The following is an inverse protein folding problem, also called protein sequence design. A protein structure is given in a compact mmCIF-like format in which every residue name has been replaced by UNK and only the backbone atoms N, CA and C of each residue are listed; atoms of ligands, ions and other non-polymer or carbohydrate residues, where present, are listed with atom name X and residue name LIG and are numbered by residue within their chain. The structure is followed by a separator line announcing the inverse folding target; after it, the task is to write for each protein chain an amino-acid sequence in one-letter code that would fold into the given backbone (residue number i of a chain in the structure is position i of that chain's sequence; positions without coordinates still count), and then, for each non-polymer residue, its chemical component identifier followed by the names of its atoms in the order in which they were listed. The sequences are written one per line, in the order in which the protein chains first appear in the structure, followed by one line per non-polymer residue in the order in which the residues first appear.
data_IF_774875356813
#
_entry.id   IF_774875356813
#
_cell.length_a   1.000
_cell.length_b   1.000
_cell.length_c   1.000
_cell.angle_alpha   90.00
_cell.angle_beta   90.00
_cell.angle_gamma   90.00
#
_symmetry.space_group_name_H-M   'P 1'
#
loop_
_entity.id
_entity.type
_entity.pdbx_description
1 polymer ?
#
# COMPACT_ATOMS: atom_id res chain seq x y z
N UNK A 1 -5.73 8.38 -16.56
CA UNK A 1 -5.79 6.99 -16.38
C UNK A 1 -5.20 6.67 -15.03
N UNK A 2 -6.29 6.92 -13.84
CA UNK A 2 -6.73 7.01 -12.65
C UNK A 2 -7.91 6.35 -12.39
N UNK A 3 -8.72 5.51 -12.51
CA UNK A 3 -9.95 5.26 -12.71
C UNK A 3 -10.16 3.77 -11.61
N UNK A 4 -9.07 3.17 -11.75
CA UNK A 4 -9.28 1.46 -11.77
C UNK A 4 -8.29 1.63 -9.75
N UNK A 5 -8.31 2.20 -9.09
CA UNK A 5 -7.63 2.35 -7.60
C UNK A 5 -9.04 2.09 -6.54
N UNK A 6 -10.17 2.21 -7.10
CA UNK A 6 -11.19 1.99 -6.53
C UNK A 6 -11.91 1.09 -5.72
N UNK A 7 -11.44 0.44 -7.00
CA UNK A 7 -12.58 -1.28 -6.81
C UNK A 7 -11.37 -2.31 -5.79
N UNK A 8 -10.84 -2.13 -5.65
CA UNK A 8 -9.20 -3.45 -5.32
C UNK A 8 -9.48 -3.08 -3.41
N UNK A 9 -9.94 -2.56 -2.82
CA UNK A 9 -9.94 -2.46 -0.92
C UNK A 9 -11.33 -2.80 -0.40
N UNK A 10 -12.18 -3.68 -1.19
CA UNK A 10 -12.93 -4.35 -0.26
C UNK A 10 -13.11 -5.85 -0.24
N UNK A 11 -12.41 -6.29 0.50
CA UNK A 11 -11.87 -7.75 1.07
C UNK A 11 -13.81 -8.40 1.21
N UNK A 12 -13.83 -9.06 0.44
CA UNK A 12 -15.46 -10.31 0.57
C UNK A 12 -15.16 -10.46 2.18
N UNK A 13 -16.10 -9.52 3.39
CA UNK A 13 -16.50 -10.48 4.11
C UNK A 13 -18.09 -11.25 3.81
N UNK A 14 -18.14 -12.26 4.17
CA UNK A 14 -19.15 -13.10 3.55
C UNK A 14 -20.62 -11.94 4.26
N UNK A 15 -21.57 -11.92 3.38
CA UNK A 15 -22.83 -11.64 3.89
C UNK A 15 -23.33 -12.92 4.94
N UNK A 16 -23.02 -12.61 6.64
CA UNK A 16 -23.64 -13.33 7.13
C UNK A 16 -24.55 -12.70 7.47
N UNK A 17 -26.43 -13.00 6.38
CA UNK A 17 -27.51 -13.02 6.91
C UNK A 17 -28.34 -13.36 7.74
N UNK A 18 -28.26 -12.57 8.98
CA UNK A 18 -29.17 -12.78 9.87
C UNK A 18 -30.21 -11.83 10.64
N UNK A 19 -30.56 -11.19 9.50
CA UNK A 19 -31.86 -10.95 9.37
C UNK A 19 -33.29 -10.72 8.36
N UNK A 20 -33.32 -12.07 8.61
CA UNK A 20 -34.51 -12.46 7.41
C UNK A 20 -35.89 -11.58 8.31
N UNK A 21 -36.49 -10.76 8.27
CA UNK A 21 -37.24 -10.23 9.04
C UNK A 21 -38.16 -9.80 7.25
N UNK A 22 -39.13 -10.54 6.64
CA UNK A 22 -40.22 -11.03 5.32
C UNK A 22 -40.42 -9.57 4.93
N UNK A 23 -39.52 -9.93 3.19
CA UNK A 23 -39.27 -9.24 2.22
C UNK A 23 -40.54 -9.33 1.51
N UNK A 24 -41.59 -10.17 2.13
CA UNK A 24 -42.88 -10.34 1.35
C UNK A 24 -43.97 -8.80 1.31
N UNK A 25 -43.55 -7.47 1.70
CA UNK A 25 -43.77 -6.56 1.80
C UNK A 25 -43.35 -5.26 0.68
N UNK A 26 -42.03 -5.80 -0.07
CA UNK A 26 -40.95 -4.79 -0.56
C UNK A 26 -41.75 -5.19 -2.64
N UNK A 27 -42.08 -4.12 -3.00
CA UNK A 27 -42.29 -3.83 -4.44
C UNK A 27 -41.71 -4.90 -5.38
N UNK A 28 -41.13 -5.37 -6.11
CA UNK A 28 -40.50 -6.76 -6.96
C UNK A 28 -39.49 -5.81 -7.72
N UNK A 29 -39.51 -4.56 -7.70
CA UNK A 29 -38.14 -3.88 -8.30
C UNK A 29 -37.42 -3.22 -7.83
N UNK A 30 -37.48 -3.54 -6.41
CA UNK A 30 -36.75 -2.97 -5.19
C UNK A 30 -36.17 -4.00 -4.74
N UNK A 31 -35.16 -4.06 -4.54
CA UNK A 31 -33.64 -5.20 -3.97
C UNK A 31 -33.12 -5.03 -2.68
N UNK A 32 -32.82 -3.84 -2.43
CA UNK A 32 -32.93 -3.31 -1.00
C UNK A 32 -33.41 -2.42 -0.72
N UNK A 33 -33.82 -2.05 0.74
CA UNK A 33 -34.30 -1.08 1.55
C UNK A 33 -33.77 -0.41 2.66
N UNK A 34 -33.69 0.62 2.99
CA UNK A 34 -32.77 0.86 4.34
C UNK A 34 -34.30 2.45 4.52
N UNK A 35 -33.73 3.26 5.94
CA UNK A 35 -34.17 4.64 6.33
C UNK A 35 -33.48 5.26 4.80
N UNK A 36 -32.24 5.25 4.74
CA UNK A 36 -31.34 6.11 4.09
C UNK A 36 -31.86 6.23 2.21
N UNK A 37 -32.31 5.18 1.86
CA UNK A 37 -32.38 4.74 0.47
C UNK A 37 -33.22 2.94 -0.28
N UNK A 38 -33.79 3.72 -1.11
CA UNK A 38 -33.87 2.36 -1.80
C UNK A 38 -33.29 2.38 -3.12
N UNK A 39 -32.73 0.58 -3.24
CA UNK A 39 -31.81 0.27 -4.29
C UNK A 39 -32.58 -0.45 -5.15
N UNK A 40 -33.04 0.14 -6.75
CA UNK A 40 -34.17 -1.03 -7.35
C UNK A 40 -33.46 -1.62 -8.43
N UNK A 41 -34.14 -2.51 -9.14
CA UNK A 41 -33.24 -3.31 -10.03
C UNK A 41 -32.46 -2.07 -11.10
N UNK A 42 -33.29 -1.06 -11.36
CA UNK A 42 -33.04 -0.26 -12.47
C UNK A 42 -31.68 0.56 -12.49
N UNK A 43 -31.14 1.08 -10.60
CA UNK A 43 -29.79 1.31 -10.01
C UNK A 43 -28.68 -0.10 -10.86
N UNK A 44 -28.93 -1.15 -10.51
CA UNK A 44 -28.65 -2.24 -10.70
C UNK A 44 -28.21 -2.44 -12.17
N UNK A 45 -28.97 -2.36 -13.22
CA UNK A 45 -29.05 -2.52 -14.77
C UNK A 45 -28.06 -1.35 -14.80
N UNK A 46 -28.21 0.14 -14.41
CA UNK A 46 -27.58 1.15 -14.53
C UNK A 46 -26.01 1.04 -14.64
N UNK A 47 -25.84 0.63 -13.25
CA UNK A 47 -24.56 0.01 -12.90
C UNK A 47 -23.86 -0.86 -13.55
N UNK A 48 -24.74 -1.68 -13.92
CA UNK A 48 -23.78 -2.83 -15.14
C UNK A 48 -23.73 -2.09 -16.30
N UNK A 49 -24.36 -1.41 -16.82
CA UNK A 49 -24.09 -0.83 -17.98
C UNK A 49 -23.21 0.16 -18.21
N UNK A 50 -22.47 0.48 -17.39
CA UNK A 50 -21.42 1.21 -17.21
C UNK A 50 -19.86 0.60 -16.88
N UNK A 51 -20.28 -0.55 -17.13
CA UNK A 51 -19.09 -1.84 -17.06
C UNK A 51 -18.70 -2.14 -18.30
N UNK A 52 -17.60 -2.00 -18.56
CA UNK A 52 -16.66 -2.81 -19.95
C UNK A 52 -17.88 -3.69 -20.10
N UNK A 53 -17.88 -3.96 -21.24
CA UNK A 53 -18.67 -5.14 -22.39
C UNK A 53 -18.21 -6.42 -21.74
N UNK A 54 -16.97 -6.72 -21.86
CA UNK A 54 -16.15 -8.01 -21.34
C UNK A 54 -16.80 -8.43 -19.80
N UNK A 55 -16.99 -7.82 -18.97
CA UNK A 55 -17.30 -8.04 -17.41
C UNK A 55 -18.75 -7.89 -16.94
N UNK A 56 -19.57 -7.67 -18.03
CA UNK A 56 -21.26 -7.64 -18.00
C UNK A 56 -21.86 -8.74 -17.31
N UNK A 57 -21.17 -9.58 -18.92
CA UNK A 57 -21.97 -11.21 -18.06
C UNK A 57 -21.35 -12.11 -16.91
N UNK A 58 -20.42 -11.46 -15.88
CA UNK A 58 -20.10 -12.20 -14.66
C UNK A 58 -21.24 -11.13 -13.94
N UNK A 59 -21.99 -10.49 -14.14
CA UNK A 59 -22.70 -9.59 -13.18
C UNK A 59 -24.38 -10.07 -13.59
N UNK A 60 -24.80 -11.02 -13.95
CA UNK A 60 -25.66 -11.75 -14.21
C UNK A 60 -25.60 -13.44 -14.41
N UNK A 61 -24.84 -13.54 -14.30
CA UNK A 61 -24.58 -15.35 -13.75
C UNK A 61 -23.34 -15.77 -12.49
N UNK A 62 -22.71 -15.06 -12.01
CA UNK A 62 -21.69 -15.16 -10.44
C UNK A 62 -23.28 -14.39 -9.90
N UNK A 63 -23.36 -15.00 -8.73
CA UNK A 63 -23.62 -14.83 -6.91
C UNK A 63 -22.71 -13.69 -6.71
N UNK A 64 -21.81 -13.98 -6.32
CA UNK A 64 -20.40 -13.36 -5.76
C UNK A 64 -20.76 -11.92 -6.44
N UNK A 65 -20.68 -11.67 -7.81
CA UNK A 65 -20.63 -10.86 -8.67
C UNK A 65 -21.74 -9.68 -8.47
N UNK A 66 -23.25 -10.23 -8.40
CA UNK A 66 -24.37 -9.33 -8.01
C UNK A 66 -24.14 -8.86 -6.64
N UNK A 67 -23.80 -9.39 -5.81
CA UNK A 67 -24.25 -9.59 -3.97
C UNK A 67 -22.57 -8.06 -4.17
N UNK A 68 -21.45 -8.62 -4.52
CA UNK A 68 -21.03 -7.54 -4.55
C UNK A 68 -20.74 -5.82 -5.11
N UNK A 69 -21.72 -6.08 -6.18
CA UNK A 69 -22.11 -4.80 -6.84
C UNK A 69 -23.52 -4.23 -6.05
N UNK A 70 -23.84 -5.13 -5.85
CA UNK A 70 -25.39 -4.70 -4.73
C UNK A 70 -24.53 -3.96 -3.57
N UNK A 71 -23.85 -4.58 -3.13
CA UNK A 71 -23.36 -4.26 -1.71
C UNK A 71 -22.68 -3.00 -1.84
N UNK A 72 -21.95 -2.81 -2.74
CA UNK A 72 -21.07 -1.57 -3.27
C UNK A 72 -22.12 -0.24 -3.63
N UNK A 73 -22.96 -0.29 -4.34
CA UNK A 73 -24.43 0.50 -4.46
C UNK A 73 -25.00 0.93 -3.22
N UNK A 74 -25.28 -0.36 -2.15
CA UNK A 74 -25.98 0.46 -0.90
C UNK A 74 -24.66 1.32 -0.08
N UNK A 75 -23.62 0.69 -0.04
CA UNK A 75 -22.94 1.45 0.31
C UNK A 75 -22.80 3.00 0.37
N UNK A 76 -22.44 3.27 -1.22
CA UNK A 76 -22.68 4.34 -1.61
C UNK A 76 -23.42 5.00 -1.58
N UNK A 77 -25.01 4.63 -2.28
CA UNK A 77 -25.91 5.18 -2.02
C UNK A 77 -26.60 5.93 -0.17
N UNK A 78 -26.10 4.87 0.12
CA UNK A 78 -26.64 5.42 1.86
C UNK A 78 -25.88 5.94 2.28
N UNK A 79 -24.43 6.40 1.91
CA UNK A 79 -22.90 7.56 2.50
C UNK A 79 -23.66 9.17 1.42
N UNK A 80 -24.00 8.72 0.46
CA UNK A 80 -24.74 10.07 -0.02
C UNK A 80 -25.56 10.55 0.05
N UNK A 81 -26.57 9.42 0.62
CA UNK A 81 -27.60 10.47 1.31
C UNK A 81 -27.92 10.61 2.90
N UNK A 82 -26.84 10.56 3.66
CA UNK A 82 -26.50 11.02 4.35
C UNK A 82 -25.53 11.87 4.26
N UNK A 83 -24.72 12.08 3.33
CA UNK A 83 -24.18 12.99 2.81
C UNK A 83 -24.95 14.58 2.64
N UNK A 84 -26.11 14.16 1.88
CA UNK A 84 -27.01 14.97 1.66
C UNK A 84 -27.77 15.73 2.94
N UNK A 85 -27.87 14.75 3.91
CA UNK A 85 -28.55 15.11 5.02
C UNK A 85 -28.09 16.02 5.97
N UNK A 86 -26.30 15.72 6.28
CA UNK A 86 -25.83 16.65 6.98
C UNK A 86 -25.08 17.86 6.14
N UNK A 87 -25.87 18.23 4.97
CA UNK A 87 -25.38 19.22 4.02
C UNK A 87 -23.83 19.15 3.47
N UNK A 88 -23.25 18.05 3.04
CA UNK A 88 -21.97 17.93 2.71
C UNK A 88 -21.90 17.93 1.15
N UNK A 89 -20.77 18.89 1.44
CA UNK A 89 -20.79 18.79 -0.46
C UNK A 89 -19.50 18.18 -0.94
N UNK A 90 -19.57 17.49 -2.54
CA UNK A 90 -18.44 16.91 -3.22
C UNK A 90 -17.44 18.14 -3.22
N UNK A 91 -16.45 18.33 -2.55
CA UNK A 91 -15.53 19.38 -3.09
C UNK A 91 -14.85 19.20 -4.61
N UNK A 92 -14.29 20.48 -5.43
CA UNK A 92 -14.30 20.58 -6.64
C UNK A 92 -12.97 18.89 -7.13
N UNK A 93 -12.41 18.14 -6.56
CA UNK A 93 -11.54 17.47 -6.89
C UNK A 93 -11.89 16.07 -7.76
N UNK A 94 -13.16 15.70 -7.99
CA UNK A 94 -13.54 14.87 -8.94
C UNK A 94 -13.84 15.44 -10.09
N UNK A 95 -12.88 15.23 -11.03
CA UNK A 95 -12.01 15.39 -12.50
C UNK A 95 -13.13 14.85 -13.26
N UNK A 96 -14.55 14.21 -12.75
CA UNK A 96 -15.43 13.10 -13.99
C UNK A 96 -16.30 12.75 -13.43
N UNK A 97 -16.98 13.83 -13.03
CA UNK A 97 -18.81 13.40 -11.89
C UNK A 97 -19.05 14.94 -11.44
N UNK A 98 -20.37 14.69 -11.83
CA UNK A 98 -21.19 15.80 -11.36
C UNK A 98 -21.17 16.45 -9.98
N UNK A 99 -21.06 17.78 -9.34
CA UNK A 99 -20.45 17.26 -7.79
C UNK A 99 -21.52 16.82 -6.76
N UNK A 100 -22.40 16.19 -7.48
CA UNK A 100 -23.84 15.82 -6.60
C UNK A 100 -23.90 14.14 -6.59
N UNK A 101 -22.75 14.00 -6.98
CA UNK A 101 -23.29 12.32 -8.30
C UNK A 101 -22.94 11.67 -6.62
N UNK A 102 -23.65 10.17 -6.37
CA UNK A 102 -23.94 9.68 -5.30
C UNK A 102 -22.04 8.57 -5.13
N UNK A 103 -21.29 8.33 -5.96
CA UNK A 103 -19.62 8.23 -5.75
C UNK A 103 -18.93 9.64 -5.13
N UNK A 104 -19.60 10.85 -5.27
CA UNK A 104 -18.74 11.84 -5.18
C UNK A 104 -19.03 12.35 -3.61
N UNK A 105 -20.64 12.63 -3.30
CA UNK A 105 -21.12 12.60 -2.32
C UNK A 105 -21.05 11.48 -1.28
N UNK A 106 -20.94 10.22 -1.47
CA UNK A 106 -20.16 8.92 -0.52
C UNK A 106 -18.88 9.82 0.01
N UNK A 107 -17.79 9.88 -0.94
CA UNK A 107 -16.69 10.19 -0.94
C UNK A 107 -16.06 11.36 0.18
N UNK A 108 -17.22 12.23 0.19
CA UNK A 108 -17.17 13.67 0.59
C UNK A 108 -17.22 13.12 2.38
N UNK A 109 -18.75 12.21 2.34
CA UNK A 109 -19.31 11.82 4.01
C UNK A 109 -18.11 10.87 4.78
N UNK A 110 -17.48 10.41 3.55
CA UNK A 110 -15.82 9.25 4.21
C UNK A 110 -15.00 10.29 4.61
N UNK A 111 -14.54 11.05 4.18
CA UNK A 111 -14.01 11.91 4.34
C UNK A 111 -14.11 13.11 5.50
N UNK A 112 -15.60 13.36 5.64
CA UNK A 112 -15.87 13.83 6.90
C UNK A 112 -15.91 13.25 8.09
N UNK A 113 -16.02 12.06 8.25
CA UNK A 113 -15.75 10.65 9.27
C UNK A 113 -14.27 10.72 9.56
N UNK A 114 -13.99 10.59 8.94
CA UNK A 114 -12.31 10.43 8.91
C UNK A 114 -11.69 11.89 9.56
N UNK A 115 -11.91 12.97 9.42
CA UNK A 115 -11.68 14.41 9.77
C UNK A 115 -12.29 14.32 11.02
N UNK A 116 -13.18 13.71 11.26
CA UNK A 116 -13.66 13.89 12.43
C UNK A 116 -13.33 12.97 13.44
N UNK A 117 -12.96 11.62 13.50
CA UNK A 117 -12.19 10.70 13.61
C UNK A 117 -10.79 11.41 14.16
N UNK A 118 -9.99 12.11 12.97
CA UNK A 118 -9.05 13.00 13.56
C UNK A 118 -8.51 13.96 15.10
N UNK A 119 -10.09 14.70 14.28
CA UNK A 119 -10.28 15.73 15.97
C UNK A 119 -10.54 14.79 17.20
N UNK A 120 -11.18 13.41 17.10
CA UNK A 120 -11.60 12.54 18.39
C UNK A 120 -9.90 12.44 18.43
N UNK A 121 -9.54 11.57 17.70
CA UNK A 121 -8.03 11.29 18.42
C UNK A 121 -7.52 12.66 18.87
N UNK A 122 -7.54 13.53 18.34
CA UNK A 122 -6.36 14.67 19.13
C UNK A 122 -7.08 15.10 20.61
N UNK A 123 -8.55 14.97 20.51
CA UNK A 123 -9.33 15.22 21.75
C UNK A 123 -8.86 14.14 22.77
N UNK A 124 -8.10 12.76 22.45
CA UNK A 124 -8.29 11.65 23.42
C UNK A 124 -6.38 11.52 23.12
N UNK A 125 -5.46 12.31 22.90
CA UNK A 125 -4.37 12.65 22.52
C UNK A 125 -3.32 11.76 24.63
N UNK A 126 -3.92 12.44 25.13
CA UNK A 126 -2.90 11.60 26.19
C UNK A 126 -3.67 10.38 26.44
N UNK A 127 -4.90 9.87 26.35
CA UNK A 127 -5.06 7.99 26.38
C UNK A 127 -4.54 7.57 25.21
N UNK A 128 -4.07 8.04 24.23
CA UNK A 128 -3.37 7.31 23.33
C UNK A 128 -1.64 7.75 23.49
N UNK A 129 -1.51 8.44 23.85
CA UNK A 129 0.23 8.88 24.42
C UNK A 129 0.37 7.22 25.26
N UNK A 130 -0.30 7.02 26.59
CA UNK A 130 -0.44 6.21 27.41
C UNK A 130 -0.49 4.95 26.74
N UNK A 131 -1.32 4.56 25.50
CA UNK A 131 -1.14 3.87 24.93
C UNK A 131 0.01 3.49 23.93
N UNK A 132 0.44 4.52 23.52
CA UNK A 132 1.99 4.51 22.84
C UNK A 132 3.27 4.22 23.54
N UNK A 133 3.26 4.88 25.03
CA UNK A 133 4.05 4.06 25.45
C UNK A 133 4.11 2.39 26.46
N UNK A 134 2.96 2.10 26.41
CA UNK A 134 2.54 0.80 26.25
C UNK A 134 2.91 -0.07 24.83
N UNK A 135 2.92 -0.04 23.83
CA UNK A 135 3.10 -0.50 22.26
C UNK A 135 4.67 -0.60 22.42
N UNK A 136 5.29 0.70 22.41
CA UNK A 136 6.98 0.90 23.12
C UNK A 136 7.00 0.01 23.97
N UNK A 137 7.14 -0.27 25.32
CA UNK A 137 7.45 -1.10 25.91
C UNK A 137 6.97 -2.75 25.39
N UNK A 138 6.04 -3.30 24.89
CA UNK A 138 5.97 -4.40 24.76
C UNK A 138 6.40 -4.76 23.39
N UNK A 139 7.41 -3.94 22.84
CA UNK A 139 7.65 -3.92 21.37
C UNK A 139 8.91 -3.27 21.15
N UNK A 140 9.82 -3.21 22.33
CA UNK A 140 11.17 -2.53 22.41
C UNK A 140 11.82 -3.05 21.14
N UNK A 141 12.28 -4.35 20.82
CA UNK A 141 13.23 -4.98 19.53
C UNK A 141 12.31 -4.28 18.49
N UNK A 142 11.51 -3.61 18.11
CA UNK A 142 11.14 -3.41 16.98
C UNK A 142 12.05 -1.73 16.63
N UNK A 143 12.17 -1.37 17.96
CA UNK A 143 12.84 -0.12 18.09
C UNK A 143 14.13 -0.07 18.15
N UNK A 144 14.36 -1.08 18.12
CA UNK A 144 16.46 -1.41 17.91
C UNK A 144 16.94 -0.75 16.40
N UNK A 145 17.57 0.04 16.62
CA UNK A 145 18.50 0.30 15.33
C UNK A 145 19.76 -0.69 15.26
N UNK A 146 19.82 -1.28 14.40
CA UNK A 146 21.03 -2.06 13.94
C UNK A 146 22.47 -1.27 13.65
N UNK A 147 23.18 -1.77 13.97
CA UNK A 147 24.81 -1.44 13.54
C UNK A 147 24.77 -0.88 12.38
N UNK A 148 25.03 0.64 11.81
CA UNK A 148 25.46 1.25 10.78
C UNK A 148 26.88 1.51 10.63
N UNK A 149 27.39 1.41 9.72
CA UNK A 149 28.94 2.50 8.99
C UNK A 149 28.80 3.23 8.33
N UNK A 150 29.46 4.28 8.42
CA UNK A 150 30.00 5.35 6.91
C UNK A 150 30.66 4.91 6.56
N UNK A 151 31.08 5.01 5.30
CA UNK A 151 31.95 4.41 4.34
C UNK A 151 32.76 5.45 3.71
N UNK A 152 33.69 5.37 3.13
CA UNK A 152 33.72 5.97 1.45
C UNK A 152 34.67 4.99 0.87
N UNK A 153 34.38 4.87 -0.33
CA UNK A 153 34.22 3.47 -1.33
C UNK A 153 35.11 3.77 -2.54
N UNK A 154 35.87 3.01 -3.29
CA UNK A 154 36.64 2.73 -4.54
C UNK A 154 36.15 1.89 -4.99
N UNK A 155 35.24 1.44 -6.01
CA UNK A 155 34.49 0.73 -6.87
C UNK A 155 35.03 0.75 -7.67
N UNK A 156 35.72 -0.97 -8.33
CA UNK A 156 36.73 -1.10 -9.36
C UNK A 156 35.67 -2.31 -10.55
N UNK A 157 35.05 -1.71 -11.51
CA UNK A 157 34.59 -2.44 -12.34
C UNK A 157 34.96 -3.76 -12.54
N UNK A 158 34.26 -4.78 -12.65
CA UNK A 158 34.97 -6.34 -13.42
C UNK A 158 34.38 -6.25 -14.93
N UNK A 159 33.17 -5.59 -15.17
CA UNK A 159 32.54 -5.88 -16.22
C UNK A 159 33.69 -6.02 -17.89
N UNK A 160 34.31 -4.54 -17.69
CA UNK A 160 34.95 -4.56 -18.97
C UNK A 160 36.24 -4.69 -19.08
N UNK A 161 37.01 -4.77 -18.03
CA UNK A 161 38.70 -5.32 -17.56
C UNK A 161 38.60 -6.87 -17.05
N UNK A 162 37.83 -7.55 -17.06
CA UNK A 162 38.39 -8.75 -16.33
C UNK A 162 38.44 -8.72 -14.90
N UNK A 163 38.35 -9.31 -14.34
CA UNK A 163 38.72 -10.23 -12.85
C UNK A 163 39.96 -9.58 -12.35
N UNK A 164 40.95 -10.27 -13.05
CA UNK A 164 42.43 -10.27 -12.64
C UNK A 164 42.61 -8.61 -12.69
N UNK A 165 42.69 -8.40 -13.51
CA UNK A 165 42.57 -6.90 -13.77
C UNK A 165 42.05 -5.45 -13.15
N UNK A 166 40.74 -6.03 -12.77
CA UNK A 166 40.04 -5.07 -11.72
C UNK A 166 40.32 -5.36 -10.29
N UNK A 167 41.63 -6.16 -10.08
CA UNK A 167 41.82 -6.66 -8.75
C UNK A 167 43.14 -5.86 -8.57
N UNK A 168 44.18 -6.13 -9.73
CA UNK A 168 45.07 -5.53 -10.00
C UNK A 168 45.17 -3.68 -9.80
N UNK A 169 43.71 -3.05 -10.21
CA UNK A 169 43.61 -1.75 -9.96
C UNK A 169 42.79 -1.50 -8.57
N UNK A 170 42.11 -2.14 -8.36
CA UNK A 170 41.66 -2.08 -6.52
C UNK A 170 42.90 -2.28 -5.43
N UNK A 171 44.28 -3.02 -6.25
CA UNK A 171 45.19 -3.37 -5.22
C UNK A 171 45.69 -1.71 -5.39
N UNK A 172 45.99 -1.37 -6.19
CA UNK A 172 46.64 -0.19 -6.82
C UNK A 172 46.02 0.66 -6.18
N UNK A 173 44.77 1.44 -6.01
CA UNK A 173 44.29 2.48 -5.71
C UNK A 173 44.58 2.10 -3.92
N UNK A 174 44.11 1.02 -3.55
CA UNK A 174 44.70 1.06 -1.94
C UNK A 174 46.23 1.11 -1.39
N UNK A 175 46.90 0.34 -2.44
CA UNK A 175 48.59 1.37 -2.37
C UNK A 175 48.41 2.90 -2.14
N UNK A 176 47.99 3.53 -3.08
CA UNK A 176 48.03 4.75 -3.08
C UNK A 176 47.39 5.69 -1.78
N UNK A 177 46.29 5.28 -1.67
CA UNK A 177 45.80 5.59 -0.12
C UNK A 177 46.10 4.92 1.35
N UNK A 178 46.66 4.16 1.23
CA UNK A 178 47.56 3.75 1.92
C UNK A 178 49.06 4.27 2.43
N UNK A 179 49.77 4.90 1.05
CA UNK A 179 50.93 5.48 0.73
C UNK A 179 50.48 7.00 1.22
N UNK A 180 49.38 7.26 1.58
CA UNK A 180 48.96 8.71 2.16
C UNK A 180 48.42 9.51 1.53
N UNK A 181 48.04 8.90 -0.14
CA UNK A 181 47.41 10.07 -0.98
C UNK A 181 45.78 10.12 -0.15
N UNK A 182 45.21 11.02 -0.62
CA UNK A 182 43.56 11.48 -0.34
C UNK A 182 42.69 10.15 -0.99
N UNK A 183 41.99 10.13 -0.12
CA UNK A 183 40.98 8.73 -0.45
C UNK A 183 40.03 9.52 -1.39
N UNK A 184 39.53 10.86 -1.31
CA UNK A 184 38.71 11.47 -2.31
C UNK A 184 39.32 11.68 -3.83
N UNK A 185 40.38 11.97 -3.70
CA UNK A 185 40.99 11.60 -4.78
C UNK A 185 41.28 10.74 -5.67
N UNK A 186 41.92 9.71 -4.81
CA UNK A 186 42.19 8.21 -5.48
C UNK A 186 40.69 7.42 -6.06
N UNK A 187 40.07 8.21 -5.09
CA UNK A 187 38.24 7.83 -5.94
C UNK A 187 37.79 8.29 -6.67
N UNK A 188 37.77 9.66 -7.09
CA UNK A 188 37.81 10.31 -8.44
C UNK A 188 39.16 9.57 -9.39
N UNK A 189 39.75 9.27 -9.12
CA UNK A 189 40.92 8.63 -10.35
C UNK A 189 40.21 7.10 -10.67
N UNK A 190 40.32 6.25 -9.68
CA UNK A 190 39.88 4.62 -9.67
C UNK A 190 38.24 4.10 -9.68
N UNK A 191 37.35 4.94 -9.13
CA UNK A 191 36.03 4.44 -8.93
C UNK A 191 35.41 4.48 -10.06
N UNK A 192 34.94 3.08 -10.54
CA UNK A 192 33.80 3.29 -12.13
C UNK A 192 32.57 3.68 -11.41
N UNK A 193 32.22 3.44 -10.39
CA UNK A 193 30.78 4.37 -9.76
C UNK A 193 30.75 5.69 -10.05
N UNK A 194 30.00 6.30 -10.48
CA UNK A 194 30.16 7.46 -11.11
C UNK A 194 29.10 7.97 -9.65
N UNK A 195 28.60 7.27 -8.58
CA UNK A 195 27.46 8.25 -7.91
C UNK A 195 28.42 8.65 -6.72
N UNK A 196 29.18 7.49 -6.16
CA UNK A 196 30.29 7.61 -5.25
C UNK A 196 31.53 8.77 -5.59
N UNK A 197 31.82 8.53 -6.76
CA UNK A 197 33.26 8.70 -7.39
C UNK A 197 32.85 10.46 -7.48
N UNK A 198 31.67 10.90 -7.92
CA UNK A 198 31.38 12.20 -7.86
C UNK A 198 31.47 12.95 -6.30
N UNK A 199 31.87 12.32 -5.70
CA UNK A 199 31.37 12.34 -4.01
C UNK A 199 32.51 12.48 -3.49
N UNK A 200 33.85 11.62 -3.78
CA UNK A 200 34.90 11.77 -3.54
C UNK A 200 34.91 9.82 -2.71
N UNK A 201 34.08 9.13 -3.47
CA UNK A 201 33.97 8.25 -2.78
C UNK A 201 33.53 7.77 -1.26
N UNK A 202 32.35 9.37 -1.09
CA UNK A 202 31.51 8.82 0.63
C UNK A 202 30.38 8.57 0.10
N UNK A 203 29.76 7.61 1.14
CA UNK A 203 28.76 6.80 1.07
C UNK A 203 27.68 7.13 2.42
N UNK A 204 26.76 7.15 2.17
CA UNK A 204 25.42 7.51 3.73
C UNK A 204 25.82 6.05 4.39
N UNK A 205 25.46 6.38 5.55
CA UNK A 205 24.93 5.26 6.45
C UNK A 205 24.14 3.82 6.14
N UNK A 206 25.02 2.72 6.05
CA UNK A 206 24.30 1.63 5.34
C UNK A 206 24.32 0.82 6.69
N UNK A 207 23.53 -0.22 6.65
CA UNK A 207 23.26 -1.43 7.78
C UNK A 207 23.89 -2.63 7.23
N UNK A 208 23.80 -3.68 7.54
CA UNK A 208 24.29 -5.29 7.14
C UNK A 208 23.43 -5.43 6.16
N UNK A 209 22.02 -5.27 6.35
CA UNK A 209 20.64 -5.85 5.61
C UNK A 209 20.61 -5.05 4.25
N UNK A 210 21.71 -3.59 3.89
CA UNK A 210 21.31 -3.06 2.91
C UNK A 210 22.51 -3.17 2.11
N UNK A 211 23.77 -4.62 1.68
CA UNK A 211 24.80 -4.70 1.46
C UNK A 211 24.36 -6.43 1.03
N UNK A 212 25.22 -6.91 -0.06
CA UNK A 212 25.08 -8.24 0.13
C UNK A 212 26.07 -8.88 1.19
N UNK A 213 25.37 -10.34 1.36
CA UNK A 213 26.19 -10.73 2.75
C UNK A 213 28.17 -10.65 3.22
N UNK A 214 28.69 -11.39 1.66
CA UNK A 214 30.05 -11.65 1.73
C UNK A 214 30.47 -9.86 1.82
N UNK A 215 29.91 -8.91 0.75
CA UNK A 215 30.24 -7.41 1.22
C UNK A 215 30.38 -6.92 2.58
N UNK A 216 29.11 -7.00 3.20
CA UNK A 216 28.63 -7.20 4.92
C UNK A 216 29.54 -7.55 5.79
N UNK A 217 29.71 -8.80 5.56
CA UNK A 217 30.96 -9.72 6.77
C UNK A 217 32.25 -8.81 6.00
N UNK A 218 32.42 -8.44 5.31
CA UNK A 218 33.88 -7.59 5.24
C UNK A 218 33.90 -6.35 5.66
N UNK A 219 33.31 -5.68 5.49
CA UNK A 219 32.92 -4.23 5.92
C UNK A 219 32.77 -4.22 7.26
N UNK A 220 31.66 -4.86 7.95
CA UNK A 220 31.60 -4.64 9.41
C UNK A 220 32.82 -5.64 9.81
N UNK A 221 33.48 -6.33 9.26
CA UNK A 221 34.85 -6.77 10.13
C UNK A 221 35.85 -5.55 10.31
N UNK A 222 35.97 -4.75 9.53
CA UNK A 222 36.54 -3.75 10.22
C UNK A 222 35.87 -2.68 11.52
N UNK A 223 37.25 -2.51 12.41
CA UNK A 223 36.63 -2.06 13.70
C UNK A 223 37.16 -0.61 13.69
N UNK A 224 38.31 -0.29 13.05
CA UNK A 224 39.05 0.89 13.52
C UNK A 224 38.16 2.18 12.18
N UNK A 225 38.22 3.79 13.27
CA UNK A 225 37.70 4.22 12.04
C UNK A 225 39.49 4.56 11.57
N UNK A 226 39.08 5.01 10.14
CA UNK A 226 40.06 5.30 9.14
C UNK A 226 41.13 4.28 8.16
N UNK A 227 40.43 3.21 9.34
CA UNK A 227 40.99 1.17 8.38
C UNK A 227 40.89 1.83 6.98
N UNK A 228 41.58 1.12 6.46
CA UNK A 228 41.27 0.75 4.90
C UNK A 228 41.35 -0.66 4.98
N UNK A 229 40.63 -1.12 4.22
CA UNK A 229 40.22 -2.61 4.01
C UNK A 229 41.25 -3.10 2.42
N UNK A 230 41.34 -4.56 2.78
CA UNK A 230 41.72 -5.14 1.61
C UNK A 230 40.62 -4.96 0.69
N UNK A 231 41.23 -5.08 -0.63
CA UNK A 231 40.25 -5.25 -1.87
C UNK A 231 39.08 -6.27 -1.46
N UNK A 232 37.69 -6.17 -1.46
CA UNK A 232 36.74 -6.81 -1.05
C UNK A 232 35.91 -7.34 -2.73
N UNK A 233 35.92 -8.31 -3.06
CA UNK A 233 35.20 -8.80 -4.10
C UNK A 233 33.65 -8.49 -3.88
N UNK A 234 33.15 -8.05 -4.66
CA UNK A 234 31.60 -8.19 -4.46
C UNK A 234 31.47 -8.61 -6.47
N UNK A 235 29.71 -9.11 -6.54
CA UNK A 235 29.51 -9.50 -7.81
C UNK A 235 29.89 -8.95 -8.99
N UNK A 236 30.03 -7.18 -8.92
CA UNK A 236 30.34 -6.96 -10.00
C UNK A 236 31.78 -6.14 -10.17
N UNK A 237 31.83 -5.94 -9.16
CA UNK A 237 33.47 -5.00 -8.61
C UNK A 237 34.33 -5.30 -7.51
N UNK A 238 35.51 -5.11 -7.32
CA UNK A 238 36.29 -4.93 -6.12
C UNK A 238 36.03 -3.81 -5.60
N UNK A 239 35.99 -3.88 -4.31
CA UNK A 239 35.80 -2.38 -3.39
C UNK A 239 37.12 -2.00 -2.17
N UNK A 240 37.46 -0.98 -2.57
CA UNK A 240 38.29 -0.71 -1.48
C UNK A 240 37.49 0.21 -0.61
N UNK A 241 37.61 -0.04 0.54
CA UNK A 241 36.94 1.07 1.68
C UNK A 241 37.91 1.71 2.72
N UNK A 242 37.12 2.52 3.08
CA UNK A 242 37.88 3.17 4.77
C UNK A 242 36.53 3.37 5.35
N UNK A 243 36.72 3.41 6.72
CA UNK A 243 35.75 3.28 7.70
C UNK A 243 35.48 4.67 8.50
N UNK A 244 34.60 5.29 8.27
CA UNK A 244 34.82 6.54 8.62
C UNK A 244 33.94 7.17 9.53
N UNK A 245 32.46 6.20 10.11
CA UNK A 245 32.28 6.06 10.64
C UNK A 245 31.72 5.07 11.93
N UNK A 246 31.58 4.63 12.53
CA UNK A 246 30.56 3.56 12.95
C UNK A 246 29.37 3.87 14.13
N UNK A 247 28.42 3.65 14.06
CA UNK A 247 27.66 3.38 15.04
C UNK A 247 26.91 2.09 15.39
N UNK A 248 26.77 1.60 16.62
CA UNK A 248 26.65 0.66 17.24
C UNK A 248 25.25 0.27 17.52
N UNK A 249 24.52 -0.89 17.71
CA UNK A 249 22.80 -0.95 17.92
C UNK A 249 22.66 0.06 18.99
N UNK A 250 21.69 0.04 18.62
CA UNK A 250 21.02 1.11 20.01
C UNK A 250 19.60 0.68 20.11
N UNK A 251 18.91 0.60 21.55
CA UNK A 251 17.38 0.66 21.40
C UNK A 251 17.14 2.57 20.92
N UNK A 252 16.19 2.60 19.95
CA UNK A 252 15.96 4.61 20.16
C UNK A 252 14.77 4.90 21.51
N UNK A 253 15.23 5.44 22.24
CA UNK A 253 14.44 6.02 23.38
C UNK A 253 12.67 6.11 22.63
N UNK A 254 11.62 5.76 23.51
CA UNK A 254 10.27 6.42 23.40
C UNK A 254 10.02 7.46 22.59
N UNK A 255 11.31 8.94 22.93
CA UNK A 255 10.76 10.25 23.11
C UNK A 255 11.33 10.77 21.06
N UNK A 256 12.37 9.45 20.68
CA UNK A 256 12.68 9.62 19.29
C UNK A 256 11.46 8.78 18.56
N UNK A 257 10.47 7.90 18.87
CA UNK A 257 9.83 7.28 18.19
C UNK A 257 8.82 7.07 18.61
N UNK A 258 8.16 8.52 19.50
CA UNK A 258 6.62 8.69 19.76
C UNK A 258 5.96 9.31 18.72
N UNK A 259 6.44 10.02 17.88
CA UNK A 259 5.89 10.92 16.95
C UNK A 259 5.49 9.49 15.37
N UNK A 260 6.17 8.76 16.02
CA UNK A 260 6.11 7.62 14.67
C UNK A 260 5.02 6.93 15.14
N UNK A 261 4.92 6.38 16.30
CA UNK A 261 3.98 5.64 16.91
C UNK A 261 2.21 6.01 16.78
N UNK A 262 2.36 7.70 17.16
CA UNK A 262 1.20 8.30 17.64
C UNK A 262 0.79 8.35 15.85
N UNK A 263 1.46 8.85 15.05
CA UNK A 263 1.27 8.46 13.40
C UNK A 263 0.54 7.55 13.06
N UNK A 264 1.23 6.09 13.75
CA UNK A 264 0.39 4.49 13.31
C UNK A 264 -0.72 4.66 14.08
N UNK A 265 -0.81 4.91 15.57
CA UNK A 265 -1.88 4.89 15.77
C UNK A 265 -3.27 5.51 15.36
N UNK A 266 -2.81 6.78 14.78
CA UNK A 266 -4.09 7.75 14.64
C UNK A 266 -4.68 7.21 13.30
N UNK A 267 -3.57 6.67 12.09
CA UNK A 267 -3.94 6.05 10.74
C UNK A 267 -5.14 4.57 11.26
N UNK A 268 -4.72 3.95 12.42
CA UNK A 268 -5.51 2.68 12.82
C UNK A 268 -6.94 3.32 13.01
N UNK A 269 -6.97 3.99 13.83
CA UNK A 269 -8.13 4.91 14.83
C UNK A 269 -9.17 5.74 13.40
N UNK A 270 -8.54 6.36 12.79
CA UNK A 270 -8.91 6.97 11.53
C UNK A 270 -10.25 6.02 10.98
N UNK A 271 -9.01 4.70 10.40
CA UNK A 271 -9.54 3.89 9.67
C UNK A 271 -10.52 2.69 10.25
N UNK A 272 -10.19 2.83 11.34
CA UNK A 272 -11.24 1.78 12.38
C UNK A 272 -12.50 2.48 12.75
N UNK A 273 -12.70 3.74 12.43
CA UNK A 273 -13.98 5.03 12.58
C UNK A 273 -14.52 4.23 10.82
N UNK A 274 -14.06 4.52 10.17
CA UNK A 274 -14.45 4.13 8.76
C UNK A 274 -14.73 2.89 8.18
N UNK A 275 -14.42 2.01 9.40
CA UNK A 275 -14.67 0.63 9.34
C UNK A 275 -16.31 0.41 10.03
N UNK A 276 -16.15 1.39 11.29
CA UNK A 276 -17.13 0.78 11.74
C UNK A 276 -18.77 1.73 10.84
N UNK A 277 -17.84 2.83 10.93
CA UNK A 277 -19.32 3.77 9.89
C UNK A 277 -19.52 2.58 8.47
N UNK A 278 -18.92 1.56 7.74
CA UNK A 278 -19.30 1.29 6.72
C UNK A 278 -20.35 0.00 7.82
N UNK A 279 -19.76 -0.56 8.14
CA UNK A 279 -20.41 -1.69 9.05
C UNK A 279 -21.89 -1.25 9.65
N UNK A 280 -21.81 0.08 10.08
CA UNK A 280 -23.01 0.45 10.98
C UNK A 280 -24.07 0.59 9.83
N UNK A 281 -24.11 0.43 7.67
CA UNK A 281 -24.65 0.31 7.20
C UNK A 281 -25.61 -1.15 6.95
N UNK A 282 -24.28 -1.98 6.84
CA UNK A 282 -24.68 -3.30 6.92
C UNK A 282 -25.77 -3.86 8.22
N UNK A 283 -25.31 -3.26 9.56
CA UNK A 283 -26.14 -3.53 10.78
C UNK A 283 -27.44 -2.64 10.72
N UNK A 284 -28.24 -2.16 9.79
CA UNK A 284 -29.33 -1.40 10.39
C UNK A 284 -30.26 -2.14 10.33
N UNK A 285 -31.15 -1.63 11.26
CA UNK A 285 -32.38 -2.69 11.96
C UNK A 285 -33.52 -2.10 10.80
N UNK A 286 -33.39 -1.14 9.88
CA UNK A 286 -34.60 -0.81 8.98
C UNK A 286 -34.08 -1.78 7.96
N UNK A 287 -32.96 -1.98 7.39
CA UNK A 287 -32.50 -2.72 6.35
C UNK A 287 -33.24 -4.12 6.12
N UNK A 288 -33.76 -3.97 4.60
CA UNK A 288 -34.78 -4.75 3.81
C UNK A 288 -34.19 -5.49 2.60
N UNK A 289 -33.61 -6.70 2.43
CA UNK A 289 -33.08 -7.32 1.42
C UNK A 289 -34.86 -8.19 0.53
N UNK A 290 -34.54 -7.95 -0.28
CA UNK A 290 -35.34 -8.88 -1.17
C UNK A 290 -34.68 -9.61 -1.79
N UNK A 291 -34.90 -11.38 -1.59
CA UNK A 291 -33.60 -11.86 -1.63
C UNK A 291 -34.21 -12.86 -3.04
N UNK A 292 -35.38 -12.42 -3.51
CA UNK A 292 -36.04 -12.98 -4.67
C UNK A 292 -36.31 -12.45 -5.79
N UNK A 293 -36.00 -11.17 -5.74
CA UNK A 293 -35.81 -9.95 -6.95
C UNK A 293 -33.95 -10.16 -6.53
N UNK A 294 -33.42 -10.22 -6.21
CA UNK A 294 -31.95 -10.58 -6.57
C UNK A 294 -31.72 -12.07 -7.08
N UNK A 295 -32.22 -12.95 -6.38
CA UNK A 295 -32.15 -14.42 -7.28
C UNK A 295 -32.33 -14.18 -8.94
N UNK A 296 -33.93 -13.75 -9.09
CA UNK A 296 -33.97 -13.00 -10.83
C UNK A 296 -33.09 -12.37 -11.30
N UNK A 297 -32.18 -11.59 -10.67
CA UNK A 297 -30.97 -10.57 -11.33
C UNK A 297 -30.36 -11.88 -12.09
N UNK A 298 -29.95 -13.24 -11.56
CA UNK A 298 -28.87 -14.22 -11.91
C UNK A 298 -29.65 -15.11 -12.99
N UNK A 299 -30.69 -14.99 -13.12
CA UNK A 299 -31.49 -15.86 -13.90
C UNK A 299 -31.82 -15.18 -15.47
N UNK A 300 -31.69 -13.92 -15.19
CA UNK A 300 -31.88 -13.03 -17.23
C UNK A 300 -30.37 -13.50 -17.56
N UNK A 301 -30.39 -14.87 -18.06
CA UNK A 301 -29.16 -14.34 -19.22
C UNK A 301 -29.80 -13.55 -20.95
N UNK A 302 -29.60 -12.49 -20.84
CA UNK A 302 -29.70 -12.40 -22.44
C UNK A 302 -29.34 -13.38 -23.07
N UNK A 303 -30.20 -13.82 -24.05
CA UNK A 303 -29.89 -14.42 -25.71
C UNK A 303 -28.35 -14.28 -25.92
N UNK A 304 -28.71 -12.56 -26.56
CA UNK A 304 -27.23 -12.47 -26.85
C UNK A 304 -25.90 -12.05 -26.56
N UNK A 305 -25.91 -11.85 -24.94
CA UNK A 305 -24.61 -11.79 -24.24
C UNK A 305 -24.46 -13.70 -24.34
N UNK A 306 -25.24 -14.36 -24.09
CA UNK A 306 -24.49 -15.84 -24.65
C UNK A 306 -24.02 -16.22 -25.54
N UNK A 307 -24.72 -16.01 -27.12
CA UNK A 307 -23.91 -16.28 -27.99
C UNK A 307 -22.54 -15.35 -28.33
N UNK A 308 -22.44 -13.83 -27.68
CA UNK A 308 -21.18 -13.21 -27.80
C UNK A 308 -20.08 -14.23 -26.50
N UNK A 309 -20.59 -14.75 -25.88
CA UNK A 309 -19.79 -15.26 -24.71
C UNK A 309 -19.56 -16.84 -25.07
N UNK A 310 -20.32 -17.04 -25.86
CA UNK A 310 -19.69 -18.85 -26.78
C UNK A 310 -18.26 -17.80 -28.18
N UNK A 311 -18.43 -16.79 -28.53
CA UNK A 311 -17.95 -16.53 -29.45
C UNK A 311 -16.46 -15.92 -29.40
N UNK A 312 -16.18 -16.34 -27.96
CA UNK A 312 -15.03 -15.96 -27.20
C UNK A 312 -13.96 -17.06 -27.61
N UNK A 313 -13.29 -16.96 -28.48
CA UNK A 313 -11.74 -18.12 -27.97
C UNK A 313 -11.31 -18.12 -27.11
N UNK A 314 -11.61 -19.48 -26.49
CA UNK A 314 -10.77 -19.99 -25.11
C UNK A 314 -9.17 -19.93 -25.50
N UNK A 315 -8.51 -18.75 -25.30
CA UNK A 315 -6.94 -18.47 -25.41
C UNK A 315 -6.60 -19.71 -24.35
N UNK A 316 -6.19 -20.66 -25.55
CA UNK A 316 -5.71 -22.00 -24.69
C UNK A 316 -3.85 -21.52 -23.92
N UNK A 317 -3.73 -21.25 -22.94
CA UNK A 317 -2.85 -21.18 -21.69
C UNK A 317 -1.73 -22.71 -22.36
N UNK A 318 -0.81 -22.55 -23.35
CA UNK A 318 -0.24 -23.08 -23.46
C UNK A 318 1.00 -23.17 -22.44
N UNK A 319 1.02 -24.16 -21.50
CA UNK A 319 1.93 -24.21 -20.40
C UNK A 319 3.73 -24.22 -21.37
N UNK A 320 4.89 -23.06 -21.04
CA UNK A 320 5.85 -23.92 -21.98
C UNK A 320 6.65 -25.10 -21.05
N UNK A 321 7.07 -26.37 -21.83
CA UNK A 321 7.96 -27.06 -21.43
C UNK A 321 9.23 -26.41 -20.53
#
# INVERSE_FOLDING_TARGET
MTSSKFLRAFAATAWLITAVVNAEDLPADVLVKSRWMELTRADYEQAVSRLPENLRFEFSTSRKRVEGLLNNLLVTKTLAAQARAHGTRAGASFANGTEDSDPALAAAELSRVEADAAKSFEAQKDAFEMKARELYALNREKYREAEAVRLSDIAVAIKDRGEEAALARAREARQRVVAGADFATVAREFSDDPTSRAKGGALPFVTASGLTADYAKAVFAIKTVGEISEPIKAPSAYHVVRLEERRGPRLQTFEEVRASIMRDLEKRYVAEQREKRIASIHGDPELRINQAAIDALLNRIDPALLEKAKAVPRSRNSAPK
#
